data_IF_213181287461
#
_entry.id   IF_213181287461
#
_cell.length_a   1.000
_cell.length_b   1.000
_cell.length_c   1.000
_cell.angle_alpha   90.00
_cell.angle_beta   90.00
_cell.angle_gamma   90.00
#
_symmetry.space_group_name_H-M   'P 1'
#
loop_
_entity.id
_entity.type
_entity.pdbx_description
1 polymer ?
#
# COMPACT_ATOMS: atom_id res chain seq x y z
N UNK A 1 13.33 5.45 -0.77
CA UNK A 1 12.44 6.36 0.19
C UNK A 1 10.85 6.29 -0.39
N UNK A 2 10.05 5.54 0.91
CA UNK A 2 8.52 5.28 -0.09
C UNK A 2 8.28 6.56 0.53
N UNK A 3 7.14 7.21 -0.52
CA UNK A 3 6.91 8.73 -0.44
C UNK A 3 5.25 7.95 0.36
N UNK A 4 5.05 8.58 1.29
CA UNK A 4 3.88 8.47 2.23
C UNK A 4 2.72 8.81 1.33
N UNK A 5 2.88 9.75 0.16
CA UNK A 5 1.64 10.26 -0.48
C UNK A 5 2.01 9.70 -2.31
N UNK A 6 1.11 9.20 -3.03
CA UNK A 6 1.38 9.49 -4.28
C UNK A 6 0.39 9.92 -5.12
N UNK A 7 0.64 10.07 -6.35
CA UNK A 7 -0.57 11.15 -7.40
C UNK A 7 0.27 12.41 -7.95
N UNK A 8 -0.63 12.58 -8.53
CA UNK A 8 -2.02 13.00 -9.09
C UNK A 8 -2.14 11.59 -9.58
N UNK A 9 -3.41 10.61 -9.39
CA UNK A 9 -4.13 9.63 -9.82
C UNK A 9 -5.25 10.09 -10.70
N UNK A 10 -5.43 9.91 -12.01
CA UNK A 10 -6.97 9.97 -12.87
C UNK A 10 -8.05 9.22 -11.76
N UNK A 11 -9.21 10.31 -11.56
CA UNK A 11 -9.98 10.16 -10.63
C UNK A 11 -11.11 10.01 -11.52
N UNK A 12 -12.39 8.70 -12.09
CA UNK A 12 -13.26 9.16 -12.75
C UNK A 12 -14.36 9.87 -11.60
N UNK A 13 -14.80 10.05 -10.42
CA UNK A 13 -15.32 11.50 -9.94
C UNK A 13 -15.32 12.54 -9.41
N UNK A 14 -13.56 12.41 -9.72
CA UNK A 14 -12.97 14.03 -8.59
C UNK A 14 -12.30 14.89 -9.71
N UNK A 15 -12.22 14.23 -11.04
CA UNK A 15 -11.03 14.42 -11.99
C UNK A 15 -9.45 14.12 -11.58
N UNK A 16 -8.67 14.67 -10.28
CA UNK A 16 -7.87 13.93 -9.86
C UNK A 16 -7.80 13.45 -8.33
N UNK A 17 -7.11 12.87 -8.03
CA UNK A 17 -6.76 11.96 -6.08
C UNK A 17 -6.01 11.60 -5.98
N UNK A 18 -5.18 12.05 -4.64
CA UNK A 18 -4.27 11.80 -4.18
C UNK A 18 -4.04 10.78 -3.41
N UNK A 19 -3.08 9.66 -3.67
CA UNK A 19 -3.41 8.28 -2.71
C UNK A 19 -2.31 8.62 -1.37
N UNK A 20 -2.51 8.01 -0.54
CA UNK A 20 -1.82 7.73 0.73
C UNK A 20 -1.54 6.26 1.12
N UNK A 21 -0.14 6.45 1.28
CA UNK A 21 0.18 4.91 1.82
C UNK A 21 0.45 4.58 3.11
N UNK A 22 -0.84 4.77 4.27
CA UNK A 22 -0.97 4.18 5.48
C UNK A 22 -0.03 3.22 6.02
N UNK A 23 0.72 2.02 5.46
CA UNK A 23 1.03 0.62 5.33
C UNK A 23 3.04 0.62 4.98
N UNK A 24 3.62 0.34 5.31
CA UNK A 24 5.13 0.47 4.95
C UNK A 24 4.86 -0.89 4.10
N UNK A 25 5.62 -0.91 2.58
CA UNK A 25 5.52 -1.24 1.77
C UNK A 25 5.96 -2.91 2.30
N UNK A 26 5.26 -4.28 1.21
CA UNK A 26 5.51 -5.31 1.81
C UNK A 26 5.14 -6.30 3.07
N UNK A 27 4.63 -5.02 3.87
CA UNK A 27 3.96 -6.12 5.28
C UNK A 27 2.49 -6.14 4.79
N UNK A 28 2.12 -7.30 5.01
CA UNK A 28 0.72 -7.77 4.56
C UNK A 28 0.57 -9.12 5.36
N UNK A 29 -0.61 -9.48 5.77
CA UNK A 29 -1.21 -10.82 6.39
C UNK A 29 -1.20 -12.07 5.26
N UNK A 30 -1.21 -11.87 4.30
CA UNK A 30 -0.43 -12.84 3.09
C UNK A 30 0.31 -13.08 1.89
N UNK A 31 1.14 -13.83 1.66
CA UNK A 31 2.13 -13.90 0.85
C UNK A 31 1.24 -15.01 -0.68
N UNK A 32 0.79 -13.30 -1.08
CA UNK A 32 0.11 -14.22 -2.53
C UNK A 32 1.05 -14.30 -3.49
N UNK A 33 0.95 -15.45 -4.61
CA UNK A 33 1.67 -15.76 -5.20
C UNK A 33 1.71 -14.80 -6.47
N UNK A 34 0.15 -14.16 -6.68
CA UNK A 34 -0.18 -12.86 -7.52
C UNK A 34 0.48 -11.80 -7.55
N UNK A 35 0.85 -11.42 -6.26
CA UNK A 35 1.01 -9.95 -5.93
C UNK A 35 2.05 -9.51 -6.97
N UNK A 36 1.50 -8.36 -7.53
CA UNK A 36 1.83 -7.46 -8.46
C UNK A 36 3.31 -6.39 -7.59
N UNK A 37 3.27 -6.35 -6.54
CA UNK A 37 4.54 -5.90 -5.83
C UNK A 37 5.41 -6.96 -5.04
N UNK A 38 4.96 -8.24 -5.48
CA UNK A 38 6.01 -9.14 -5.25
C UNK A 38 5.81 -9.87 -3.74
N UNK A 39 6.78 -10.57 -3.53
CA UNK A 39 6.51 -11.28 -2.18
C UNK A 39 6.89 -9.97 -1.18
N UNK A 40 6.44 -11.17 -0.05
CA UNK A 40 6.09 -10.11 1.17
C UNK A 40 7.54 -10.14 1.88
N UNK A 41 7.72 -9.27 2.39
CA UNK A 41 9.06 -8.77 3.40
C UNK A 41 8.91 -9.08 5.11
N UNK A 42 7.76 -9.29 5.78
CA UNK A 42 7.06 -9.04 6.81
C UNK A 42 5.45 -9.58 6.85
N UNK A 43 5.43 -10.78 7.00
CA UNK A 43 4.12 -11.54 7.11
C UNK A 43 3.51 -11.17 8.81
N UNK A 44 2.86 -10.54 8.77
CA UNK A 44 1.75 -10.06 10.05
C UNK A 44 0.60 -10.12 10.07
N UNK A 45 0.23 -10.97 11.34
CA UNK A 45 -1.55 -11.37 11.63
C UNK A 45 -1.94 -10.54 12.58
N UNK A 46 -1.17 -10.26 13.70
CA UNK A 46 -1.43 -8.89 14.86
C UNK A 46 -1.78 -7.62 14.08
N UNK A 47 -2.96 -6.88 15.06
CA UNK A 47 -3.21 -5.76 14.27
C UNK A 47 -2.04 -4.54 15.22
N UNK A 48 -1.87 -4.09 14.70
CA UNK A 48 -1.14 -2.94 15.31
C UNK A 48 -1.68 -1.28 14.13
N UNK A 49 -0.77 -0.28 14.79
CA UNK A 49 -1.04 1.09 14.63
C UNK A 49 0.15 1.08 13.40
N UNK A 50 -0.06 1.84 12.18
CA UNK A 50 0.86 2.29 11.35
C UNK A 50 0.80 3.72 11.31
N UNK A 51 1.87 4.50 10.42
CA UNK A 51 2.13 5.94 10.85
C UNK A 51 0.71 6.56 9.70
#
# INVERSE_FOLDING_TARGET
>A
METLAFGPVPSRRLGKSLGINNIPAKNCTYSCIYCQLGRTLNMMVERKAFY
#
